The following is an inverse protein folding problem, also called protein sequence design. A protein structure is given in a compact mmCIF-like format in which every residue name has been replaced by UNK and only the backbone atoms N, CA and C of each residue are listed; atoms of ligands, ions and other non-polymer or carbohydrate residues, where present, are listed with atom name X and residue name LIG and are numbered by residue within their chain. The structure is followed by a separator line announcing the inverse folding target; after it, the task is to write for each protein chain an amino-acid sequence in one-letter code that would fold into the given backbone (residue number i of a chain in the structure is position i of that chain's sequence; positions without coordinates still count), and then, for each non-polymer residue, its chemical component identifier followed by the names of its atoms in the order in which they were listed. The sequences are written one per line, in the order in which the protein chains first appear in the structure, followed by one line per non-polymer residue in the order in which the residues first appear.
data_IF_435631344417
#
_entry.id   IF_435631344417
#
_cell.length_a   1.000
_cell.length_b   1.000
_cell.length_c   1.000
_cell.angle_alpha   90.00
_cell.angle_beta   90.00
_cell.angle_gamma   90.00
#
_symmetry.space_group_name_H-M   'P 1'
#
loop_
_entity.id
_entity.type
_entity.pdbx_description
1 polymer ?
#
# COMPACT_ATOMS: atom_id res chain seq x y z
N UNK A 1 1.33 -9.01 23.26
CA UNK A 1 0.91 -9.85 21.92
C UNK A 1 -0.41 -9.96 21.36
N UNK A 2 -1.61 -9.99 22.34
CA UNK A 2 -2.61 -9.71 21.99
C UNK A 2 -2.84 -8.46 20.72
N UNK A 3 -2.39 -7.88 20.68
CA UNK A 3 -2.76 -6.35 19.71
C UNK A 3 -2.04 -6.73 18.61
N UNK A 4 -1.11 -7.15 18.78
CA UNK A 4 0.26 -7.06 17.26
C UNK A 4 -0.25 -7.55 15.77
N UNK A 5 -1.33 -8.74 15.75
CA UNK A 5 -1.99 -8.82 14.41
C UNK A 5 -3.25 -7.54 13.85
N UNK A 6 -3.90 -7.36 15.13
CA UNK A 6 -4.68 -6.18 14.77
C UNK A 6 -3.66 -4.94 14.37
N UNK A 7 -2.61 -5.06 14.94
CA UNK A 7 -2.18 -3.14 14.32
C UNK A 7 -1.89 -3.60 12.79
N UNK A 8 -1.61 -5.03 12.85
CA UNK A 8 -1.02 -5.57 10.96
C UNK A 8 -2.23 -5.03 10.30
N UNK A 9 -3.74 -5.82 10.74
CA UNK A 9 -4.82 -5.39 10.21
C UNK A 9 -4.98 -3.95 9.95
N UNK A 10 -5.16 -2.84 10.86
CA UNK A 10 -5.51 -1.43 10.88
C UNK A 10 -4.20 -1.03 10.37
N UNK A 11 -2.70 -1.42 9.74
CA UNK A 11 -2.24 -1.04 9.17
C UNK A 11 -2.51 -1.48 7.92
N UNK A 12 -2.87 -2.74 7.11
CA UNK A 12 -3.19 -2.69 6.00
C UNK A 12 -4.48 -1.68 5.01
N UNK A 13 -5.23 -0.91 6.14
CA UNK A 13 -6.72 -0.31 5.88
C UNK A 13 -5.85 1.10 4.85
N UNK A 14 -4.73 1.24 5.27
CA UNK A 14 -4.38 1.87 3.89
C UNK A 14 -4.65 1.92 1.89
N UNK A 15 -4.69 0.61 1.84
CA UNK A 15 -5.19 -0.08 0.80
C UNK A 15 -6.55 -0.08 0.88
N UNK A 16 -7.25 0.06 1.24
CA UNK A 16 -8.89 0.33 1.54
C UNK A 16 -8.98 1.82 0.50
N UNK A 17 -10.20 1.45 -0.54
CA UNK A 17 -10.42 2.31 -1.81
C UNK A 17 -8.94 3.06 -2.34
N UNK A 18 -8.19 2.25 -2.73
CA UNK A 18 -6.62 2.48 -3.05
C UNK A 18 -5.79 3.59 -2.26
N UNK A 19 -6.15 3.83 -1.47
CA UNK A 19 -5.87 5.14 -0.45
C UNK A 19 -6.27 6.31 -0.40
N UNK A 20 -7.10 6.74 -1.53
CA UNK A 20 -7.94 7.92 -1.64
C UNK A 20 -9.11 7.83 -0.92
N UNK A 21 -8.65 7.98 0.07
CA UNK A 21 -9.47 8.49 1.65
C UNK A 21 -8.77 9.40 1.94
N UNK A 22 -9.51 10.50 2.59
CA UNK A 22 -8.77 11.61 3.29
C UNK A 22 -8.16 10.99 4.68
N UNK A 23 -8.95 10.13 5.44
CA UNK A 23 -8.38 9.80 6.73
C UNK A 23 -7.65 8.43 6.47
N UNK A 24 -7.09 8.58 5.59
CA UNK A 24 -5.90 7.23 4.63
C UNK A 24 -4.82 7.48 6.35
N UNK A 25 -4.11 5.72 6.70
CA UNK A 25 -3.37 5.99 7.50
C UNK A 25 -2.31 5.87 6.95
N UNK A 26 -1.72 7.20 5.94
CA UNK A 26 -0.29 7.24 5.30
C UNK A 26 0.78 7.21 6.02
N UNK A 27 1.17 7.23 7.40
CA UNK A 27 2.32 7.04 7.83
C UNK A 27 1.98 6.37 9.12
N UNK A 28 3.00 4.94 9.37
CA UNK A 28 2.96 4.55 10.31
C UNK A 28 4.26 4.00 11.37
N UNK A 29 4.07 4.58 12.46
CA UNK A 29 5.10 4.63 13.60
C UNK A 29 5.20 3.10 14.04
N UNK A 30 6.39 2.95 14.31
CA UNK A 30 6.58 1.04 14.60
C UNK A 30 7.70 1.24 15.98
N UNK A 31 7.19 0.89 16.62
CA UNK A 31 8.22 1.16 17.97
C UNK A 31 9.29 0.26 17.39
N UNK A 32 10.28 0.75 17.83
CA UNK A 32 11.84 -0.16 17.79
C UNK A 32 11.90 -1.42 18.25
N UNK A 33 11.74 -2.16 18.84
CA UNK A 33 11.29 -3.49 19.52
C UNK A 33 10.70 -4.29 18.51
N UNK A 34 9.86 -3.78 17.87
CA UNK A 34 9.08 -4.55 16.86
C UNK A 34 8.80 -4.51 15.88
N UNK A 35 9.75 -3.90 15.62
CA UNK A 35 10.21 -3.38 13.70
C UNK A 35 10.65 -4.35 12.84
N UNK A 36 11.54 -5.15 13.29
CA UNK A 36 11.56 -5.50 12.08
C UNK A 36 10.31 -6.82 11.49
N UNK A 37 9.80 -7.64 12.95
CA UNK A 37 9.30 -8.61 12.75
C UNK A 37 7.70 -7.91 12.29
N UNK A 38 7.16 -6.78 12.36
CA UNK A 38 6.54 -5.95 12.11
C UNK A 38 6.08 -5.80 10.78
N UNK A 39 7.73 -5.25 9.97
CA UNK A 39 8.03 -5.41 8.56
C UNK A 39 7.70 -6.52 7.98
N UNK A 40 8.53 -7.02 8.04
CA UNK A 40 8.21 -8.58 7.36
C UNK A 40 6.77 -8.86 7.09
N UNK A 41 5.66 -9.41 8.40
CA UNK A 41 4.47 -9.35 8.05
C UNK A 41 4.12 -8.54 7.53
N UNK A 42 4.17 -7.34 7.31
CA UNK A 42 3.33 -5.39 6.65
C UNK A 42 3.66 -6.08 5.56
N UNK A 43 5.29 -6.03 5.19
CA UNK A 43 4.87 -6.14 3.58
C UNK A 43 4.65 -7.83 2.71
N UNK A 44 4.68 -8.61 3.31
CA UNK A 44 3.79 -10.21 3.18
C UNK A 44 2.53 -9.53 2.93
N UNK A 45 1.79 -8.83 3.84
CA UNK A 45 0.39 -8.72 3.89
C UNK A 45 0.01 -8.17 2.32
N UNK A 46 0.74 -6.59 2.12
CA UNK A 46 0.80 -6.19 1.12
C UNK A 46 0.66 -6.65 -0.09
N UNK A 47 2.00 -7.43 -0.34
CA UNK A 47 2.26 -8.11 -1.25
C UNK A 47 1.26 -9.30 -1.76
N UNK A 48 0.50 -9.73 -1.12
CA UNK A 48 -0.87 -10.41 -1.07
C UNK A 48 -2.25 -9.74 -1.25
N UNK A 49 -2.28 -8.41 -1.67
CA UNK A 49 -3.35 -7.93 -1.89
C UNK A 49 -3.68 -7.99 -3.19
N UNK A 50 -4.70 -8.41 -4.02
CA UNK A 50 -5.11 -9.07 -5.76
C UNK A 50 -6.06 -7.71 -6.25
N UNK A 51 -4.71 -7.05 -6.71
CA UNK A 51 -4.89 -5.83 -7.47
C UNK A 51 -5.99 -6.04 -8.62
N UNK A 52 -7.15 -5.86 -9.76
CA UNK A 52 -8.16 -6.87 -10.36
C UNK A 52 -9.14 -6.00 -11.05
N UNK A 53 -9.52 -6.23 -12.26
CA UNK A 53 -10.61 -6.08 -12.19
C UNK A 53 -11.83 -5.94 -11.92
N UNK A 54 -12.57 -4.86 -11.46
CA UNK A 54 -13.59 -4.50 -10.10
C UNK A 54 -14.41 -5.48 -10.18
N UNK A 55 -15.15 -6.20 -10.92
CA UNK A 55 -15.94 -6.79 -11.58
C UNK A 55 -15.65 -8.39 -11.20
N UNK A 56 -14.41 -8.71 -10.94
CA UNK A 56 -13.87 -10.11 -10.69
C UNK A 56 -14.27 -10.14 -8.85
N UNK A 57 -14.38 -10.79 -8.60
CA UNK A 57 -14.78 -11.21 -7.52
C UNK A 57 -13.86 -11.73 -6.50
N UNK A 58 -12.16 -12.09 -7.01
CA UNK A 58 -11.26 -12.03 -6.21
C UNK A 58 -10.60 -11.18 -6.35
N UNK A 59 -10.90 -9.18 -6.83
CA UNK A 59 -10.29 -8.26 -6.59
C UNK A 59 -10.51 -8.02 -5.52
N UNK A 60 -9.30 -7.29 -4.52
CA UNK A 60 -9.17 -6.80 -3.32
C UNK A 60 -8.88 -5.08 -3.61
N UNK A 61 -8.40 -4.71 -4.60
CA UNK A 61 -8.10 -3.22 -5.09
C UNK A 61 -8.29 -3.14 -6.44
N UNK A 62 -9.06 -1.95 -6.59
CA UNK A 62 -9.22 -2.01 -8.41
C UNK A 62 -7.94 -0.66 -8.79
N UNK A 63 -8.23 0.12 -10.19
CA UNK A 63 -7.65 0.86 -10.50
C UNK A 63 -8.01 2.52 -9.86
N UNK A 64 -6.63 3.17 -9.88
CA UNK A 64 -6.62 4.54 -9.27
C UNK A 64 -8.14 4.71 -10.43
N UNK A 65 -8.57 6.38 -9.78
CA UNK A 65 -9.92 7.29 -10.05
C UNK A 65 -9.56 7.61 -11.53
N UNK A 66 -8.34 7.97 -11.65
CA UNK A 66 -7.78 8.78 -13.04
C UNK A 66 -6.32 8.61 -13.46
N UNK A 67 -5.94 8.77 -15.30
CA UNK A 67 -4.24 8.69 -15.04
C UNK A 67 -3.67 9.89 -14.61
N UNK A 68 -4.04 10.79 -14.14
CA UNK A 68 -3.41 12.53 -13.31
C UNK A 68 -3.10 11.44 -11.86
N UNK A 69 -4.22 11.08 -11.63
CA UNK A 69 -3.68 10.67 -10.12
C UNK A 69 -3.10 9.24 -9.98
N UNK A 70 -2.69 8.65 -10.93
CA UNK A 70 -1.46 7.29 -10.89
C UNK A 70 -0.20 8.40 -11.25
N UNK A 71 -0.23 9.25 -11.87
CA UNK A 71 1.29 10.52 -11.88
C UNK A 71 1.93 10.82 -11.10
N UNK A 72 0.77 11.51 -10.41
CA UNK A 72 0.81 11.92 -9.06
C UNK A 72 1.40 11.21 -7.96
N UNK A 73 0.85 9.85 -7.67
CA UNK A 73 1.39 9.01 -7.45
C UNK A 73 3.05 8.55 -7.25
N UNK A 74 2.92 8.42 -8.76
CA UNK A 74 4.35 7.74 -9.01
C UNK A 74 5.41 9.02 -9.06
N UNK A 75 4.95 10.46 -9.34
CA UNK A 75 5.80 11.32 -9.25
C UNK A 75 6.14 11.31 -7.35
N UNK A 76 5.28 11.16 -6.64
CA UNK A 76 5.83 11.33 -5.17
C UNK A 76 6.75 10.05 -4.78
N UNK A 77 6.54 8.73 -4.99
CA UNK A 77 6.85 7.20 -4.97
C UNK A 77 8.64 7.92 -5.69
N UNK A 78 8.89 8.90 -6.91
CA UNK A 78 10.29 9.14 -7.35
C UNK A 78 10.82 10.23 -6.64
N UNK A 79 9.96 11.28 -6.00
CA UNK A 79 10.81 11.74 -4.60
C UNK A 79 10.91 11.82 -3.58
N UNK A 80 10.32 10.20 -3.04
CA UNK A 80 10.80 9.61 -2.16
C UNK A 80 12.15 9.06 -2.49
N UNK A 81 12.54 8.13 -3.45
CA UNK A 81 13.94 7.33 -3.68
C UNK A 81 14.57 8.69 -4.01
N UNK A 82 14.34 9.82 -4.63
CA UNK A 82 15.59 11.00 -4.75
C UNK A 82 16.00 11.27 -3.50
N UNK A 83 14.82 11.23 -2.16
CA UNK A 83 15.08 11.77 -0.94
C UNK A 83 16.03 10.62 -0.28
N UNK A 84 16.23 9.60 -0.82
CA UNK A 84 16.88 7.92 -0.15
C UNK A 84 15.82 6.94 0.61
N UNK A 85 14.90 7.12 0.13
CA UNK A 85 13.74 6.37 0.82
C UNK A 85 14.13 4.66 0.16
N UNK A 86 13.77 3.79 0.76
CA UNK A 86 13.76 2.53 0.50
C UNK A 86 12.38 2.20 -0.35
N UNK A 87 12.46 1.17 -0.94
CA UNK A 87 11.05 0.63 -1.54
C UNK A 87 11.21 -0.66 -1.56
N UNK A 88 10.47 -0.92 -0.33
CA UNK A 88 10.47 -2.27 0.43
C UNK A 88 9.34 -3.28 -0.50
N UNK A 89 8.45 -2.37 -1.21
CA UNK A 89 7.55 -3.58 -1.92
C UNK A 89 7.62 -3.20 -3.39
N UNK A 90 7.59 -4.03 -4.41
CA UNK A 90 7.08 -3.70 -5.32
C UNK A 90 6.00 -3.00 -6.26
N UNK A 91 4.58 -3.48 -5.29
CA UNK A 91 3.33 -2.93 -5.81
C UNK A 91 3.23 -1.98 -6.06
N UNK A 92 3.80 -0.83 -4.83
CA UNK A 92 4.19 1.04 -5.67
C UNK A 92 5.08 0.92 -7.40
N UNK A 93 5.80 -0.12 -7.33
CA UNK A 93 6.14 0.17 -8.59
C UNK A 93 5.34 -0.31 -9.64
N UNK A 94 4.65 -1.06 -9.71
CA UNK A 94 3.76 -1.91 -10.92
C UNK A 94 2.67 -0.68 -10.47
N UNK A 95 2.45 0.28 -11.39
CA UNK A 95 1.67 1.20 -11.75
C UNK A 95 0.64 0.34 -12.05
N UNK A 96 -1.02 0.33 -11.46
CA UNK A 96 -2.13 -0.34 -11.10
C UNK A 96 -3.19 -0.26 -12.35
N UNK A 97 -2.53 0.31 -13.53
CA UNK A 97 -2.65 0.75 -14.88
C UNK A 97 -3.25 -0.62 -15.19
N UNK A 98 -4.66 -0.98 -14.82
CA UNK A 98 -6.05 -1.07 -15.63
C UNK A 98 -5.93 -0.65 -17.36
N UNK A 99 -5.09 -1.33 -18.03
CA UNK A 99 -5.15 -0.74 -19.43
C UNK A 99 -6.84 -1.96 -19.58
N UNK A 100 -7.97 -1.66 -20.14
CA UNK A 100 -8.53 -2.60 -21.07
C UNK A 100 -8.14 -3.02 -22.23
#
# INVERSE_FOLDING_TARGET
MRFFDKALEGFALFAFNQGEVCTCPSRALVQESIYERFMERAIRRVENIRSGNPLDSGTQMGAQVSHGQLETILNYIDIGKKEGADILDRWATQGTGWRT
#
